data_IF_063528844091
#
_entry.id   IF_063528844091
#
_cell.length_a   1.000
_cell.length_b   1.000
_cell.length_c   1.000
_cell.angle_alpha   90.00
_cell.angle_beta   90.00
_cell.angle_gamma   90.00
#
_symmetry.space_group_name_H-M   'P 1'
#
loop_
_entity.id
_entity.type
_entity.pdbx_description
1 polymer ?
#
# COMPACT_ATOMS: atom_id res chain seq x y z
N UNK A 1 -12.32 -15.21 10.35
CA UNK A 1 -10.64 -16.35 10.68
C UNK A 1 -9.25 -15.83 10.79
N UNK A 2 -8.35 -15.86 11.29
CA UNK A 2 -7.01 -15.50 11.15
C UNK A 2 -6.29 -16.74 10.67
N UNK A 3 -5.65 -16.28 9.72
CA UNK A 3 -4.38 -17.30 9.34
C UNK A 3 -2.98 -16.95 9.01
N UNK A 4 -1.89 -17.65 9.52
CA UNK A 4 -0.47 -17.69 9.50
C UNK A 4 -0.14 -17.97 9.05
N UNK A 5 0.20 -17.59 7.38
CA UNK A 5 0.85 -18.20 6.50
C UNK A 5 2.57 -17.82 6.70
N UNK A 6 3.13 -19.28 6.98
CA UNK A 6 4.81 -18.91 7.01
C UNK A 6 5.27 -19.46 5.75
N UNK A 7 6.07 -18.67 5.37
CA UNK A 7 6.99 -18.68 3.97
C UNK A 7 8.57 -18.27 4.44
N UNK A 8 9.76 -19.82 4.09
CA UNK A 8 10.87 -19.51 4.55
C UNK A 8 11.62 -20.61 5.92
N UNK A 9 10.25 -21.14 6.21
CA UNK A 9 10.32 -22.09 7.62
C UNK A 9 11.40 -23.37 7.07
N UNK A 10 11.30 -23.80 6.06
CA UNK A 10 12.18 -25.18 5.64
C UNK A 10 13.26 -24.43 4.49
N UNK A 11 14.16 -23.35 4.75
CA UNK A 11 14.91 -22.87 4.21
C UNK A 11 15.86 -22.75 5.11
N UNK A 12 17.52 -22.67 4.89
CA UNK A 12 18.62 -21.74 5.45
C UNK A 12 18.19 -20.97 5.98
N UNK A 13 17.91 -20.62 7.20
CA UNK A 13 17.70 -19.05 8.04
C UNK A 13 17.03 -19.33 9.19
N UNK A 14 17.49 -18.50 10.12
CA UNK A 14 17.20 -19.11 11.76
C UNK A 14 15.77 -18.37 12.33
N UNK A 15 14.85 -19.79 11.86
CA UNK A 15 13.51 -18.72 12.13
C UNK A 15 13.18 -18.84 13.78
N UNK A 16 13.90 -19.01 14.57
CA UNK A 16 13.75 -18.88 16.12
C UNK A 16 13.21 -17.30 16.47
N UNK A 17 14.00 -16.24 16.11
CA UNK A 17 13.79 -14.91 16.31
C UNK A 17 11.93 -14.40 16.29
N UNK A 18 12.04 -14.83 14.57
CA UNK A 18 10.15 -14.68 13.90
C UNK A 18 9.58 -15.49 14.61
N UNK A 19 9.67 -16.75 14.82
CA UNK A 19 8.79 -17.75 15.44
C UNK A 19 8.77 -17.22 17.20
N UNK A 20 9.68 -16.57 17.84
CA UNK A 20 9.50 -16.15 19.38
C UNK A 20 8.76 -14.90 18.99
N UNK A 21 8.72 -14.39 18.31
CA UNK A 21 7.71 -12.90 17.97
C UNK A 21 6.89 -13.20 17.61
N UNK A 22 6.23 -14.68 16.64
CA UNK A 22 4.90 -14.45 16.30
C UNK A 22 4.33 -15.28 17.55
N UNK A 23 5.13 -16.30 18.39
CA UNK A 23 4.57 -16.59 19.72
C UNK A 23 3.96 -15.56 20.27
N UNK A 24 5.02 -14.69 20.48
CA UNK A 24 4.14 -13.26 21.11
C UNK A 24 2.87 -13.06 20.85
N UNK A 25 3.32 -12.16 19.85
CA UNK A 25 2.10 -11.27 19.30
C UNK A 25 0.32 -11.96 18.69
N UNK A 26 0.76 -13.66 18.84
CA UNK A 26 -0.48 -14.29 18.42
C UNK A 26 -0.74 -14.83 20.18
N UNK A 27 -0.40 -14.53 21.15
CA UNK A 27 -0.46 -15.21 22.03
C UNK A 27 -2.33 -14.84 22.53
N UNK A 28 -3.20 -15.91 22.93
CA UNK A 28 -4.39 -15.29 23.16
C UNK A 28 -5.44 -15.57 21.70
N UNK A 29 -4.87 -15.12 20.50
CA UNK A 29 -5.40 -15.22 19.61
C UNK A 29 -5.69 -16.28 18.46
N UNK A 30 -7.11 -16.79 18.12
CA UNK A 30 -7.15 -17.88 17.94
C UNK A 30 -6.97 -17.64 16.10
N UNK A 31 -5.94 -18.51 15.80
CA UNK A 31 -5.27 -18.78 14.17
C UNK A 31 -5.01 -20.07 14.04
N UNK A 32 -5.19 -20.44 12.65
CA UNK A 32 -4.40 -21.44 11.81
C UNK A 32 -3.62 -21.12 11.18
N UNK A 33 -2.33 -21.90 11.43
CA UNK A 33 -1.33 -21.83 10.64
C UNK A 33 -0.65 -22.29 9.17
N UNK A 34 -0.47 -22.29 8.22
CA UNK A 34 -0.35 -22.65 6.61
C UNK A 34 1.16 -22.65 6.82
N UNK A 35 2.02 -23.77 7.04
CA UNK A 35 3.52 -24.02 6.62
C UNK A 35 3.61 -23.87 5.21
N UNK A 36 2.76 -24.61 4.15
CA UNK A 36 3.26 -24.77 2.92
C UNK A 36 2.35 -24.14 1.61
N UNK A 37 2.73 -24.05 0.64
CA UNK A 37 1.18 -24.10 -0.30
C UNK A 37 0.46 -24.55 -0.68
N UNK A 38 0.62 -25.37 -0.46
CA UNK A 38 -0.75 -26.81 -1.04
C UNK A 38 -1.71 -26.20 -0.14
N UNK A 39 -1.92 -26.10 1.35
CA UNK A 39 -2.99 -25.59 2.28
C UNK A 39 -3.82 -24.25 2.00
N UNK A 40 -2.63 -23.14 1.61
CA UNK A 40 -3.20 -22.45 1.07
C UNK A 40 -3.77 -22.26 -0.19
N UNK A 41 -3.54 -23.35 -1.38
CA UNK A 41 -4.28 -23.10 -2.41
C UNK A 41 -5.66 -23.94 -2.46
N UNK A 42 -5.51 -24.52 -1.60
CA UNK A 42 -6.69 -25.85 -1.08
C UNK A 42 -7.74 -24.92 -0.47
N UNK A 43 -6.89 -24.00 0.67
CA UNK A 43 -7.97 -22.65 0.90
C UNK A 43 -8.67 -21.71 0.17
N UNK A 44 -8.12 -21.59 -0.94
CA UNK A 44 -8.58 -20.12 -1.93
C UNK A 44 -8.86 -20.84 -3.05
N UNK A 45 -9.22 -22.20 -3.23
CA UNK A 45 -9.62 -22.90 -4.48
C UNK A 45 -11.45 -23.43 -3.99
N UNK A 46 -10.99 -23.17 -2.60
CA UNK A 46 -12.61 -23.64 -2.01
C UNK A 46 -13.30 -23.20 -1.83
N UNK A 47 -13.10 -21.90 -1.74
CA UNK A 47 -13.71 -20.15 -0.90
C UNK A 47 -14.94 -19.87 -2.17
N UNK A 48 -15.95 -19.52 -1.64
CA UNK A 48 -17.17 -18.94 -2.77
C UNK A 48 -17.20 -17.84 -2.66
N UNK A 49 -16.08 -16.97 -1.94
CA UNK A 49 -16.18 -15.97 -1.72
C UNK A 49 -17.05 -14.96 -0.79
N UNK A 50 -17.14 -13.76 -0.21
CA UNK A 50 -17.59 -13.34 0.87
C UNK A 50 -17.45 -13.58 2.29
N UNK A 51 -16.37 -14.65 2.83
CA UNK A 51 -16.01 -14.97 3.44
C UNK A 51 -14.82 -13.81 4.30
N UNK A 52 -14.83 -13.63 5.14
CA UNK A 52 -14.61 -12.54 5.96
C UNK A 52 -12.70 -12.92 6.79
N UNK A 53 -11.87 -13.22 5.25
CA UNK A 53 -10.79 -14.00 5.97
C UNK A 53 -9.28 -12.87 6.36
N UNK A 54 -8.78 -13.62 7.35
CA UNK A 54 -7.70 -12.63 7.31
C UNK A 54 -6.56 -13.68 7.40
N UNK A 55 -5.33 -12.45 6.62
CA UNK A 55 -4.31 -13.50 6.34
C UNK A 55 -2.71 -12.89 6.92
N UNK A 56 -2.10 -13.15 8.09
CA UNK A 56 -0.86 -13.18 8.13
C UNK A 56 0.32 -13.50 7.16
N UNK A 57 1.01 -12.71 6.36
CA UNK A 57 1.53 -13.26 5.90
C UNK A 57 3.44 -12.99 5.92
N UNK A 58 3.96 -14.29 6.88
CA UNK A 58 5.31 -14.32 7.75
C UNK A 58 6.24 -14.80 6.43
N UNK A 59 7.39 -13.57 6.18
CA UNK A 59 8.49 -14.68 5.56
C UNK A 59 9.80 -14.05 6.52
N UNK A 60 10.18 -15.62 6.71
CA UNK A 60 12.01 -15.57 7.08
C UNK A 60 12.59 -15.71 6.08
N UNK A 61 12.93 -14.13 5.26
CA UNK A 61 14.12 -14.05 4.53
C UNK A 61 15.24 -14.48 4.81
N UNK A 62 15.88 -15.37 4.23
CA UNK A 62 17.05 -16.08 4.20
C UNK A 62 17.94 -15.19 3.66
N UNK A 63 19.78 -14.92 4.04
CA UNK A 63 21.01 -14.22 3.39
C UNK A 63 20.93 -13.97 1.83
N UNK A 64 20.28 -13.14 1.55
CA UNK A 64 20.75 -13.49 -0.15
C UNK A 64 19.52 -12.53 -0.32
N UNK A 65 18.25 -12.43 0.10
CA UNK A 65 16.93 -11.78 0.10
C UNK A 65 16.23 -12.63 -0.75
N UNK A 66 16.34 -13.90 -0.89
CA UNK A 66 15.42 -14.76 -1.67
C UNK A 66 14.79 -16.03 -0.76
N UNK A 67 13.55 -16.19 -0.75
CA UNK A 67 13.01 -17.65 -0.44
C UNK A 67 12.17 -18.25 -1.32
N UNK A 68 12.61 -19.84 -2.09
CA UNK A 68 11.61 -20.28 -2.67
C UNK A 68 10.06 -20.23 -2.37
N UNK A 69 9.53 -20.67 -1.33
CA UNK A 69 8.77 -20.72 -0.89
C UNK A 69 8.01 -19.50 -1.03
N UNK A 70 8.19 -18.42 -0.43
CA UNK A 70 8.05 -17.09 -0.97
C UNK A 70 7.63 -16.92 -2.92
N UNK A 71 8.91 -17.68 -3.14
CA UNK A 71 8.77 -17.27 -4.75
C UNK A 71 7.48 -18.02 -5.47
N UNK A 72 7.02 -19.38 -4.81
CA UNK A 72 6.27 -20.04 -4.98
C UNK A 72 4.85 -19.29 -4.93
N UNK A 73 4.84 -18.65 -3.54
CA UNK A 73 3.60 -18.01 -3.74
C UNK A 73 3.49 -16.48 -4.18
N UNK A 74 4.11 -16.13 -4.48
CA UNK A 74 4.40 -14.79 -5.24
C UNK A 74 3.54 -14.99 -6.77
N UNK A 75 4.19 -16.29 -7.59
CA UNK A 75 3.99 -16.91 -8.71
C UNK A 75 2.21 -17.51 -8.76
N UNK A 76 2.14 -18.39 -7.15
CA UNK A 76 0.54 -18.25 -7.32
C UNK A 76 -0.74 -17.29 -7.28
N UNK A 77 0.16 -16.45 -6.50
CA UNK A 77 -0.81 -14.93 -6.21
C UNK A 77 -0.74 -14.18 -8.11
N UNK A 78 -0.23 -14.10 -8.59
CA UNK A 78 0.00 -13.65 -9.76
C UNK A 78 -0.85 -14.99 -11.29
N UNK A 79 -1.15 -15.80 -10.95
CA UNK A 79 -2.31 -16.67 -11.82
C UNK A 79 -3.41 -16.51 -11.13
N UNK A 80 -3.85 -15.92 -9.92
CA UNK A 80 -4.80 -16.02 -9.25
C UNK A 80 -5.27 -14.64 -9.05
N UNK A 81 -5.48 -14.32 -9.54
CA UNK A 81 -5.73 -12.66 -9.17
C UNK A 81 -7.67 -12.59 -8.78
N UNK A 82 -8.53 -13.24 -8.33
CA UNK A 82 -9.34 -13.28 -7.13
C UNK A 82 -9.08 -14.05 -6.68
N UNK A 83 -7.99 -14.83 -6.42
CA UNK A 83 -8.73 -15.67 -5.04
C UNK A 83 -8.48 -15.47 -3.81
N UNK A 84 -7.68 -13.73 -3.07
CA UNK A 84 -8.20 -13.24 -2.41
C UNK A 84 -9.34 -12.19 -1.83
N UNK A 85 -10.41 -12.40 -2.90
CA UNK A 85 -11.42 -11.19 -2.78
C UNK A 85 -12.16 -11.66 -1.28
N UNK A 86 -12.66 -10.17 -0.83
CA UNK A 86 -13.16 -10.49 0.49
C UNK A 86 -12.06 -10.37 1.76
N UNK A 87 -11.07 -10.78 1.53
CA UNK A 87 -9.86 -11.02 2.47
C UNK A 87 -9.08 -9.52 2.81
N UNK A 88 -8.41 -9.85 4.12
CA UNK A 88 -7.73 -8.65 4.50
C UNK A 88 -6.38 -9.17 4.76
N UNK A 89 -5.47 -8.11 4.75
CA UNK A 89 -4.14 -8.86 5.01
C UNK A 89 -2.79 -7.64 5.56
N UNK A 90 -1.78 -8.41 6.30
CA UNK A 90 -0.55 -7.96 6.76
C UNK A 90 0.63 -8.59 6.57
N UNK A 91 1.85 -7.99 6.59
CA UNK A 91 2.64 -8.58 6.21
C UNK A 91 3.66 -8.62 7.50
N UNK A 92 4.80 -9.54 7.44
CA UNK A 92 5.72 -9.35 8.98
C UNK A 92 6.84 -10.72 7.75
N UNK A 93 7.92 -9.41 7.65
CA UNK A 93 9.86 -9.66 7.18
C UNK A 93 10.61 -9.47 8.01
N UNK A 94 10.97 -11.03 8.15
CA UNK A 94 11.90 -11.29 9.18
C UNK A 94 13.42 -11.36 8.26
N UNK A 95 14.48 -10.84 8.40
CA UNK A 95 15.47 -10.85 7.76
C UNK A 95 16.66 -11.16 8.24
N UNK A 96 17.35 -12.15 7.82
CA UNK A 96 18.92 -12.16 8.11
C UNK A 96 19.84 -11.68 7.88
N UNK A 97 20.09 -10.34 7.12
CA UNK A 97 20.74 -9.05 6.74
C UNK A 97 19.90 -8.05 6.86
N UNK A 98 20.68 -6.55 6.40
CA UNK A 98 20.41 -5.52 6.17
C UNK A 98 19.14 -5.04 5.09
N UNK A 99 19.37 -5.83 3.91
CA UNK A 99 18.74 -5.07 2.69
C UNK A 99 17.69 -6.48 2.82
N UNK A 100 16.88 -5.79 1.69
CA UNK A 100 15.25 -6.63 1.21
C UNK A 100 14.04 -7.17 1.74
N UNK A 101 14.11 -6.76 3.51
CA UNK A 101 12.89 -6.65 4.15
C UNK A 101 12.03 -5.53 3.69
N UNK A 102 11.99 -4.49 3.79
CA UNK A 102 11.11 -3.70 2.32
C UNK A 102 11.05 -4.12 1.28
N UNK A 103 11.61 -4.60 0.28
CA UNK A 103 11.59 -4.93 -1.04
C UNK A 103 10.28 -5.85 -1.02
N UNK A 104 10.69 -6.70 -0.38
CA UNK A 104 9.92 -8.58 -0.01
C UNK A 104 8.33 -8.17 0.15
N UNK A 105 8.50 -7.60 1.91
CA UNK A 105 7.44 -6.56 2.10
C UNK A 105 5.95 -6.30 1.43
N UNK A 106 7.00 -5.24 0.84
CA UNK A 106 5.44 -4.29 -0.56
C UNK A 106 5.26 -5.27 -1.60
N UNK A 107 6.69 -5.82 -2.06
CA UNK A 107 6.12 -7.24 -3.10
C UNK A 107 4.52 -7.99 -2.60
N UNK A 108 4.88 -8.63 -1.36
CA UNK A 108 4.01 -9.51 -0.96
C UNK A 108 2.79 -9.08 -0.69
N UNK A 109 2.60 -7.39 -0.82
CA UNK A 109 1.41 -6.33 -0.44
C UNK A 109 1.02 -6.23 -1.40
N UNK A 110 1.50 -6.12 -2.85
CA UNK A 110 1.44 -6.02 -3.98
C UNK A 110 0.67 -7.28 -4.98
N UNK A 111 1.39 -8.31 -4.36
CA UNK A 111 0.73 -9.61 -5.35
C UNK A 111 -0.09 -9.81 -4.53
N UNK A 112 -0.36 -10.06 -3.09
CA UNK A 112 -1.92 -10.28 -2.29
C UNK A 112 -2.89 -8.82 -2.82
N UNK A 113 -2.58 -8.05 -3.13
CA UNK A 113 -3.62 -7.01 -3.32
C UNK A 113 -4.17 -7.19 -4.67
N UNK A 114 -3.34 -7.89 -5.63
CA UNK A 114 -3.73 -7.96 -6.86
C UNK A 114 -4.70 -9.19 -7.34
N UNK A 115 -4.57 -9.85 -5.74
CA UNK A 115 -5.40 -11.08 -5.63
C UNK A 115 -6.96 -10.80 -4.77
N UNK A 116 -7.09 -9.63 -4.69
CA UNK A 116 -8.11 -8.77 -3.91
C UNK A 116 -7.90 -8.72 -2.69
N UNK A 117 -6.50 -8.85 -1.97
CA UNK A 117 -6.56 -8.57 -0.81
C UNK A 117 -6.45 -7.14 -0.17
N UNK A 118 -7.30 -7.02 0.80
CA UNK A 118 -7.50 -5.53 1.39
C UNK A 118 -6.34 -5.25 2.32
N UNK A 119 -5.79 -4.25 2.58
CA UNK A 119 -4.93 -4.02 3.25
C UNK A 119 -5.32 -2.88 4.37
N UNK A 120 -5.08 -2.98 5.76
CA UNK A 120 -5.44 -1.15 6.52
C UNK A 120 -4.09 -0.51 6.30
N UNK A 121 -3.90 0.69 6.98
CA UNK A 121 -3.08 1.28 6.90
C UNK A 121 -2.20 0.97 8.14
N UNK A 122 -0.56 1.24 7.34
CA UNK A 122 0.59 0.59 7.73
C UNK A 122 0.54 -1.29 8.05
N UNK A 123 0.23 -2.10 6.85
CA UNK A 123 0.55 -3.40 7.12
C UNK A 123 1.62 -4.07 7.17
N UNK A 124 2.55 -3.23 7.02
CA UNK A 124 3.86 -4.04 7.27
C UNK A 124 4.35 -4.33 7.80
N UNK A 125 5.19 -5.06 9.11
CA UNK A 125 6.47 -4.26 9.60
C UNK A 125 7.17 -5.60 9.38
N UNK A 126 8.31 -5.18 9.04
CA UNK A 126 10.13 -5.56 9.00
C UNK A 126 11.02 -5.50 10.01
N UNK A 127 11.94 -6.62 9.61
CA UNK A 127 12.99 -6.23 10.80
C UNK A 127 14.21 -7.01 9.94
N UNK A 128 15.33 -5.66 9.98
CA UNK A 128 16.57 -6.20 9.58
C UNK A 128 17.35 -7.16 10.13
N UNK A 129 18.57 -7.49 10.00
CA UNK A 129 19.46 -8.68 10.48
C UNK A 129 19.75 -8.23 11.53
N UNK A 130 20.40 -7.27 11.92
CA UNK A 130 20.22 -6.21 13.38
C UNK A 130 19.22 -5.79 13.99
N UNK A 131 18.31 -5.87 13.56
CA UNK A 131 16.76 -5.33 14.05
C UNK A 131 17.33 -3.28 14.48
N UNK A 132 18.11 -2.75 13.76
CA UNK A 132 18.85 -1.33 13.70
C UNK A 132 17.60 -0.73 13.55
N UNK A 133 16.53 -0.89 12.29
CA UNK A 133 15.18 -0.29 11.72
C UNK A 133 14.51 -0.36 13.30
N UNK A 134 14.50 -1.00 14.65
CA UNK A 134 13.36 -0.68 15.46
C UNK A 134 13.97 0.24 16.22
N UNK A 135 15.57 1.13 16.91
CA UNK A 135 15.92 1.66 17.31
C UNK A 135 14.89 2.65 17.81
N UNK A 136 14.35 3.40 16.87
CA UNK A 136 13.66 4.75 17.64
C UNK A 136 12.59 4.18 18.72
N UNK A 137 11.84 3.02 17.97
CA UNK A 137 10.79 2.18 18.74
C UNK A 137 11.21 1.98 20.00
N UNK A 138 11.92 1.04 20.00
CA UNK A 138 12.55 0.88 21.01
C UNK A 138 12.96 1.87 22.41
N UNK A 139 13.50 2.58 22.04
CA UNK A 139 13.65 4.11 22.85
C UNK A 139 12.57 4.52 23.13
N UNK A 140 11.22 4.54 22.27
CA UNK A 140 10.62 5.52 22.59
C UNK A 140 9.70 4.81 23.71
N UNK A 141 9.82 3.14 23.31
CA UNK A 141 8.83 2.66 24.51
C UNK A 141 9.66 1.91 25.54
N UNK A 142 11.22 2.28 25.76
CA UNK A 142 11.71 2.18 27.04
C UNK A 142 11.87 0.01 26.76
N UNK A 143 12.15 -0.34 25.72
CA UNK A 143 12.47 -1.63 25.85
C UNK A 143 13.93 -1.78 24.97
N UNK A 144 14.39 -3.04 24.29
CA UNK A 144 15.11 -3.17 23.69
C UNK A 144 14.65 -3.51 22.42
N UNK A 145 15.63 -3.56 21.02
CA UNK A 145 15.15 -3.67 19.82
C UNK A 145 14.23 -5.22 19.33
N UNK A 146 14.76 -6.14 20.37
CA UNK A 146 13.76 -7.12 19.66
C UNK A 146 12.33 -7.18 20.82
N UNK A 147 12.33 -6.73 21.64
CA UNK A 147 10.74 -6.34 22.45
C UNK A 147 10.33 -5.35 21.32
N UNK A 148 10.66 -4.40 20.76
CA UNK A 148 10.41 -3.42 19.97
C UNK A 148 9.56 -3.91 18.55
N UNK A 149 10.24 -4.99 18.58
CA UNK A 149 9.81 -5.88 16.90
C UNK A 149 8.30 -6.80 17.59
N UNK A 150 8.19 -7.20 19.27
CA UNK A 150 7.62 -8.10 19.29
C UNK A 150 6.20 -6.97 19.44
N UNK A 151 5.87 -5.70 19.90
CA UNK A 151 5.21 -5.37 20.03
C UNK A 151 4.76 -4.63 18.93
N UNK A 152 5.49 -4.27 17.99
CA UNK A 152 5.22 -4.20 16.46
C UNK A 152 4.48 -5.08 15.47
N UNK A 153 4.65 -6.28 15.49
CA UNK A 153 4.08 -7.75 15.55
C UNK A 153 2.82 -7.78 16.30
N UNK A 154 2.83 -7.74 17.42
CA UNK A 154 1.31 -7.72 18.21
C UNK A 154 0.58 -6.76 18.13
N UNK A 155 0.67 -5.22 17.44
CA UNK A 155 -0.01 -4.54 17.22
C UNK A 155 -0.32 -4.40 15.35
N UNK A 156 0.26 -5.34 14.71
CA UNK A 156 0.14 -5.54 13.24
C UNK A 156 -1.04 -6.73 13.33
N UNK A 157 -1.48 -7.25 14.37
CA UNK A 157 -2.07 -8.59 14.22
C UNK A 157 -3.36 -8.35 14.87
N UNK A 158 -3.32 -7.23 15.75
CA UNK A 158 -4.76 -6.53 16.75
C UNK A 158 -5.15 -5.71 15.55
N UNK A 159 -4.36 -4.62 14.80
CA UNK A 159 -5.00 -4.20 13.67
C UNK A 159 -5.83 -4.24 12.37
N UNK A 160 -4.75 -5.92 12.30
CA UNK A 160 -5.44 -6.65 10.91
C UNK A 160 -6.67 -7.23 11.62
N UNK A 161 -6.73 -8.16 12.96
CA UNK A 161 -8.40 -8.65 13.49
C UNK A 161 -9.61 -7.56 13.58
N UNK A 162 -8.83 -6.44 14.44
CA UNK A 162 -9.55 -5.43 14.37
C UNK A 162 -10.34 -4.34 12.88
N UNK A 163 -9.51 -4.69 11.74
CA UNK A 163 -9.97 -3.84 10.58
C UNK A 163 -11.43 -4.10 10.25
N UNK A 164 -12.07 -3.57 10.29
CA UNK A 164 -13.08 -3.03 9.42
C UNK A 164 -12.83 -1.83 8.43
N UNK A 165 -13.39 -1.88 7.17
CA UNK A 165 -13.63 -0.86 5.98
C UNK A 165 -13.97 0.42 7.16
N UNK A 166 -14.13 1.86 6.63
CA UNK A 166 -14.98 2.97 8.22
C UNK A 166 -16.32 3.13 6.51
N UNK A 167 -17.11 3.40 7.59
CA UNK A 167 -18.80 2.95 6.93
C UNK A 167 -18.78 4.33 6.14
N UNK A 168 -19.02 4.21 4.91
CA UNK A 168 -19.58 5.17 3.92
C UNK A 168 -20.13 6.84 4.09
N UNK A 169 -19.79 7.28 3.89
CA UNK A 169 -20.29 8.55 4.30
C UNK A 169 -19.60 9.80 3.59
N UNK A 170 -20.60 10.79 2.52
CA UNK A 170 -19.68 11.67 2.27
C UNK A 170 -18.91 11.49 0.53
N UNK A 171 -18.78 10.67 0.18
CA UNK A 171 -17.82 10.15 -0.69
C UNK A 171 -16.98 11.16 -1.84
N UNK A 172 -16.24 11.72 -0.95
CA UNK A 172 -15.10 12.62 -1.96
C UNK A 172 -14.11 12.07 -2.26
N UNK A 173 -14.11 11.82 -3.99
CA UNK A 173 -12.66 11.60 -4.50
C UNK A 173 -11.85 12.90 -4.91
N UNK A 174 -10.71 12.24 -4.48
CA UNK A 174 -9.73 13.54 -4.56
C UNK A 174 -8.67 12.93 -5.62
N UNK A 175 -8.53 13.41 -7.44
CA UNK A 175 -7.46 12.83 -7.95
C UNK A 175 -5.84 13.77 -8.02
N UNK A 176 -5.01 13.37 -8.12
CA UNK A 176 -4.02 14.10 -7.90
C UNK A 176 -3.25 13.45 -9.18
N UNK A 177 -2.47 14.48 -10.03
CA UNK A 177 -2.11 14.35 -11.31
C UNK A 177 -0.90 14.98 -11.40
N UNK A 178 0.14 14.79 -12.31
CA UNK A 178 1.20 15.93 -12.15
C UNK A 178 1.25 15.69 -14.29
N UNK A 179 0.34 14.86 -15.13
CA UNK A 179 0.54 14.93 -16.52
C UNK A 179 0.01 16.46 -16.94
N UNK A 180 0.21 16.04 -18.13
CA UNK A 180 -0.19 17.24 -19.39
C UNK A 180 -2.12 17.01 -20.36
N UNK A 181 -2.76 17.41 -20.26
CA UNK A 181 -4.12 16.95 -20.52
C UNK A 181 -4.12 16.37 -22.27
N UNK A 182 -3.11 16.89 -22.40
CA UNK A 182 -3.23 17.41 -24.16
C UNK A 182 -2.77 16.13 -24.49
N UNK A 183 -2.11 15.30 -24.21
CA UNK A 183 -1.82 13.55 -24.74
C UNK A 183 -1.36 13.04 -23.90
N UNK A 184 -1.92 13.00 -22.62
CA UNK A 184 -1.95 11.80 -21.55
C UNK A 184 -2.33 11.03 -21.99
N UNK A 185 -1.90 9.62 -21.76
CA UNK A 185 -2.79 8.12 -21.43
C UNK A 185 -3.72 7.95 -20.50
N UNK A 186 -2.25 8.29 -19.05
CA UNK A 186 -3.16 8.60 -18.02
C UNK A 186 -4.35 9.13 -18.04
N UNK A 187 -4.68 10.17 -18.46
CA UNK A 187 -5.59 11.38 -17.91
C UNK A 187 -6.89 11.13 -18.88
N UNK A 188 -6.65 10.03 -19.88
CA UNK A 188 -7.60 9.87 -21.14
C UNK A 188 -8.09 8.68 -19.88
N UNK A 189 -7.45 7.56 -19.33
CA UNK A 189 -7.71 6.96 -18.71
C UNK A 189 -8.40 7.13 -17.27
N UNK A 190 -8.39 8.15 -17.05
CA UNK A 190 -9.15 8.94 -15.88
C UNK A 190 -10.47 8.97 -16.02
N UNK A 191 -10.24 9.72 -17.29
CA UNK A 191 -11.65 10.46 -17.63
C UNK A 191 -12.89 9.30 -17.85
N UNK A 192 -12.18 7.56 -18.44
CA UNK A 192 -12.81 6.92 -18.43
C UNK A 192 -13.97 6.29 -17.17
N UNK A 193 -12.64 6.35 -15.98
CA UNK A 193 -13.11 5.94 -14.83
C UNK A 193 -13.83 7.12 -14.38
N UNK A 194 -13.70 8.27 -14.10
CA UNK A 194 -14.74 9.44 -13.98
C UNK A 194 -15.97 9.57 -14.45
N UNK A 195 -16.22 9.43 -15.46
CA UNK A 195 -17.09 9.04 -16.03
C UNK A 195 -18.33 7.69 -15.46
N UNK A 196 -17.68 6.45 -14.81
CA UNK A 196 -18.77 6.12 -14.03
C UNK A 196 -18.68 6.14 -12.65
N UNK A 197 -17.81 7.28 -12.29
CA UNK A 197 -18.06 7.41 -10.64
C UNK A 197 -19.25 7.95 -10.71
N UNK A 198 -19.97 7.42 -9.02
CA UNK A 198 -21.64 8.46 -8.69
C UNK A 198 -20.87 9.12 -7.60
N UNK A 199 -19.71 9.24 -6.63
CA UNK A 199 -19.01 9.87 -5.73
C UNK A 199 -19.94 10.97 -5.63
N UNK A 200 -20.43 11.70 -4.58
CA UNK A 200 -20.83 12.87 -4.08
C UNK A 200 -20.48 14.06 -4.65
N UNK A 201 -18.42 14.13 -4.54
CA UNK A 201 -17.86 15.13 -4.86
C UNK A 201 -16.63 14.73 -5.73
N UNK A 202 -15.84 14.94 -6.55
CA UNK A 202 -14.84 14.53 -7.27
C UNK A 202 -14.40 15.55 -7.47
N UNK A 203 -13.09 16.04 -6.90
CA UNK A 203 -11.83 16.83 -6.73
C UNK A 203 -11.35 16.48 -8.12
N UNK A 204 -10.16 17.44 -8.79
CA UNK A 204 -9.58 17.02 -9.44
C UNK A 204 -8.61 17.86 -9.49
N UNK A 205 -6.83 18.03 -9.02
CA UNK A 205 -5.77 18.69 -8.75
C UNK A 205 -4.70 18.42 -9.62
N UNK A 206 -4.39 19.24 -10.49
CA UNK A 206 -2.95 19.14 -11.25
C UNK A 206 -1.58 19.93 -10.43
N UNK A 207 -1.17 19.10 -10.11
CA UNK A 207 -0.13 19.38 -9.47
C UNK A 207 1.54 19.93 -10.37
N UNK A 208 1.04 20.20 -11.70
CA UNK A 208 1.46 20.52 -12.63
C UNK A 208 2.24 21.89 -12.92
N UNK A 209 0.52 23.01 -12.79
CA UNK A 209 0.26 24.10 -12.51
C UNK A 209 0.80 24.82 -11.83
N UNK A 210 1.52 24.50 -10.19
CA UNK A 210 1.87 25.13 -8.99
C UNK A 210 3.32 24.76 -8.88
N UNK A 211 4.09 24.31 -9.93
CA UNK A 211 5.51 23.70 -9.70
C UNK A 211 5.75 23.44 -8.16
N UNK A 212 5.88 22.24 -7.90
CA UNK A 212 5.86 21.31 -6.74
C UNK A 212 7.10 21.07 -6.35
N UNK A 213 7.63 22.31 -5.23
CA UNK A 213 9.28 22.12 -5.06
C UNK A 213 9.55 20.85 -4.12
N UNK A 214 10.73 20.25 -4.38
CA UNK A 214 10.49 19.00 -3.95
C UNK A 214 11.28 19.05 -2.42
N UNK A 215 11.22 18.02 -1.54
CA UNK A 215 11.34 18.20 0.04
C UNK A 215 12.66 18.71 0.63
N UNK A 216 13.16 19.46 1.20
CA UNK A 216 14.60 19.60 1.88
C UNK A 216 14.61 18.55 2.82
N UNK A 217 13.87 17.88 3.19
CA UNK A 217 14.34 16.90 4.01
C UNK A 217 14.23 17.86 5.15
N UNK A 218 13.55 18.32 6.24
CA UNK A 218 13.78 19.29 7.30
C UNK A 218 13.42 18.32 8.77
N UNK A 219 14.39 18.62 9.79
CA UNK A 219 14.58 18.22 10.75
C UNK A 219 12.89 17.55 11.43
N UNK A 220 12.91 17.06 12.40
CA UNK A 220 11.63 16.36 12.85
C UNK A 220 10.36 17.12 13.25
N UNK A 221 11.49 17.89 14.29
CA UNK A 221 10.80 19.39 15.05
C UNK A 221 10.51 20.30 14.32
N UNK A 222 11.10 20.48 12.81
CA UNK A 222 10.90 21.37 11.74
C UNK A 222 9.76 20.73 11.18
N UNK A 223 9.80 20.01 10.58
CA UNK A 223 8.23 18.86 9.98
C UNK A 223 7.47 18.98 10.65
N UNK A 224 7.41 18.93 11.99
CA UNK A 224 6.22 18.80 12.95
C UNK A 224 5.83 20.21 13.04
N UNK A 225 6.73 21.45 13.90
CA UNK A 225 6.63 22.38 13.65
C UNK A 225 5.08 23.43 12.53
N UNK A 226 5.58 23.06 10.83
CA UNK A 226 4.75 23.21 9.73
C UNK A 226 3.74 22.76 10.47
N UNK A 227 3.51 21.32 10.81
CA UNK A 227 2.36 20.28 10.36
C UNK A 227 1.07 21.06 11.04
N UNK A 228 1.71 21.21 12.36
CA UNK A 228 0.77 21.80 13.42
C UNK A 228 0.13 22.90 12.41
N UNK A 229 0.66 23.76 11.99
CA UNK A 229 -0.24 24.88 11.10
C UNK A 229 -1.18 24.55 9.99
N UNK A 230 -0.98 23.07 9.57
CA UNK A 230 -1.57 22.90 8.34
C UNK A 230 -0.38 23.08 7.80
N UNK A 231 0.37 23.66 7.56
CA UNK A 231 1.53 23.95 6.49
C UNK A 231 2.90 23.46 6.22
N UNK A 232 3.79 23.53 5.37
CA UNK A 232 4.91 23.08 4.69
C UNK A 232 6.14 24.12 4.68
N UNK A 233 7.29 23.99 4.82
CA UNK A 233 8.44 24.83 4.85
C UNK A 233 8.27 26.18 3.52
N UNK A 234 8.17 25.25 2.20
CA UNK A 234 7.82 25.79 1.06
C UNK A 234 6.16 25.83 0.61
N UNK A 235 5.21 26.16 1.57
CA UNK A 235 4.08 26.39 1.80
C UNK A 235 3.11 26.21 -0.22
N UNK A 236 2.87 26.91 -0.89
CA UNK A 236 2.17 26.88 -2.30
C UNK A 236 1.36 25.66 -2.37
N UNK A 237 1.08 25.47 -3.35
CA UNK A 237 -0.11 24.36 -3.95
C UNK A 237 -0.27 22.81 -2.79
N UNK A 238 0.73 23.05 -2.27
CA UNK A 238 0.81 21.72 -1.60
C UNK A 238 -0.25 21.98 -0.06
N UNK A 239 0.14 23.44 0.53
CA UNK A 239 -1.14 23.92 1.43
C UNK A 239 -2.13 24.48 1.35
N UNK A 240 -2.07 24.75 0.07
CA UNK A 240 -2.99 26.49 -0.17
C UNK A 240 -4.12 25.21 -0.89
N UNK A 241 -4.18 23.89 -1.73
CA UNK A 241 -4.68 23.22 -2.79
C UNK A 241 -4.76 21.66 -1.78
N UNK A 242 -3.81 21.17 -2.06
CA UNK A 242 -3.83 19.56 -1.59
C UNK A 242 -3.94 19.01 -0.25
N UNK A 243 -3.40 19.70 0.51
CA UNK A 243 -3.46 19.76 2.00
C UNK A 243 -4.79 19.22 2.60
N UNK A 244 -5.13 21.08 2.21
CA UNK A 244 -7.46 20.54 2.59
C UNK A 244 -7.96 19.51 1.90
N UNK A 245 -7.26 19.18 0.59
CA UNK A 245 -8.76 18.32 -0.60
C UNK A 245 -8.27 17.16 0.23
N UNK A 246 -6.91 16.48 0.73
CA UNK A 246 -6.10 15.71 1.29
C UNK A 246 -7.11 15.64 2.68
N UNK A 247 -7.65 16.44 3.40
CA UNK A 247 -8.01 16.16 4.53
C UNK A 247 -9.76 15.99 4.60
N UNK A 248 -10.24 16.89 3.48
CA UNK A 248 -11.76 16.48 3.08
C UNK A 248 -12.33 15.24 2.33
N UNK A 249 -11.08 14.40 1.78
CA UNK A 249 -11.21 13.25 0.91
C UNK A 249 -11.80 11.91 1.68
N UNK A 250 -11.88 11.10 1.06
CA UNK A 250 -12.26 9.68 1.54
C UNK A 250 -11.58 8.85 1.13
N UNK A 251 -11.14 9.29 -0.39
CA UNK A 251 -11.09 8.40 -1.38
C UNK A 251 -9.82 9.23 -2.37
N UNK A 252 -8.28 9.31 -2.55
CA UNK A 252 -7.05 9.24 -2.70
C UNK A 252 -6.79 8.97 -4.44
N UNK A 253 -7.30 9.02 -5.50
CA UNK A 253 -6.75 8.22 -6.70
C UNK A 253 -5.59 9.29 -6.89
N UNK A 254 -4.44 8.13 -7.23
CA UNK A 254 -3.38 9.36 -7.90
C UNK A 254 -3.40 8.54 -9.08
N UNK A 255 -3.23 9.35 -10.34
CA UNK A 255 -3.25 9.67 -12.18
C UNK A 255 -1.29 9.21 -11.86
N UNK A 256 -0.83 8.57 -12.58
CA UNK A 256 0.65 8.65 -12.34
C UNK A 256 1.00 7.35 -13.93
N UNK A 257 1.81 8.43 -14.64
CA UNK A 257 2.50 7.86 -15.79
C UNK A 257 3.49 7.15 -15.50
N UNK A 258 4.08 6.42 -15.84
CA UNK A 258 5.83 5.66 -15.38
C UNK A 258 6.60 6.52 -16.13
N UNK A 259 7.48 6.92 -15.19
CA UNK A 259 8.63 7.73 -15.78
C UNK A 259 10.12 6.88 -15.32
N UNK A 260 10.27 6.19 -16.04
CA UNK A 260 11.83 5.72 -15.75
C UNK A 260 11.50 4.24 -14.42
N UNK A 261 10.54 4.08 -14.32
CA UNK A 261 9.80 3.09 -13.31
C UNK A 261 9.86 3.48 -12.40
N UNK A 262 9.40 5.07 -12.06
CA UNK A 262 9.07 5.72 -10.93
C UNK A 262 7.66 6.20 -11.21
N UNK A 263 6.89 6.49 -10.25
CA UNK A 263 5.85 7.96 -9.96
C UNK A 263 6.59 9.34 -10.78
N UNK A 264 6.25 10.38 -11.58
CA UNK A 264 6.75 11.04 -11.78
C UNK A 264 6.86 12.68 -10.80
N UNK A 265 8.18 12.99 -10.93
CA UNK A 265 8.92 14.33 -9.88
C UNK A 265 7.73 14.85 -8.80
N UNK A 266 7.25 15.44 -9.66
CA UNK A 266 5.83 16.33 -8.91
C UNK A 266 4.66 15.55 -7.65
N UNK A 267 4.44 13.97 -8.08
CA UNK A 267 3.92 12.96 -7.23
C UNK A 267 4.81 12.70 -6.22
N UNK A 268 6.36 11.89 -6.54
CA UNK A 268 7.59 11.81 -5.61
C UNK A 268 7.17 13.28 -4.60
N UNK A 269 7.20 14.37 -4.80
CA UNK A 269 7.48 15.58 -4.30
C UNK A 269 6.44 15.47 -2.99
N UNK A 270 4.86 15.79 -3.69
CA UNK A 270 3.89 15.05 -2.60
C UNK A 270 3.95 14.19 -2.02
N UNK A 271 4.39 12.83 -2.27
CA UNK A 271 4.89 12.32 -1.11
C UNK A 271 5.96 12.31 0.07
N UNK A 272 6.56 13.14 -0.32
CA UNK A 272 7.71 13.22 0.86
C UNK A 272 7.06 14.48 1.46
N UNK A 273 6.21 15.84 1.18
CA UNK A 273 5.83 16.83 1.76
C UNK A 273 4.51 16.48 2.25
N UNK A 274 4.03 15.20 1.87
CA UNK A 274 2.96 14.90 2.46
C UNK A 274 3.12 14.22 4.31
N UNK A 275 4.03 14.14 4.43
CA UNK A 275 5.07 13.64 5.71
C UNK A 275 4.09 15.00 6.79
N UNK A 276 4.40 16.42 6.64
CA UNK A 276 3.99 17.30 7.48
C UNK A 276 2.64 17.38 7.83
N UNK A 277 1.46 16.88 7.00
CA UNK A 277 0.36 16.77 7.12
C UNK A 277 0.25 15.41 8.07
N UNK A 278 0.51 14.52 7.39
CA UNK A 278 0.41 13.00 7.81
C UNK A 278 0.38 13.27 9.82
N UNK A 279 1.36 13.65 10.24
CA UNK A 279 2.30 13.60 11.49
C UNK A 279 0.81 14.38 12.36
N UNK A 280 0.24 15.49 11.87
CA UNK A 280 -0.78 15.70 12.55
C UNK A 280 -2.54 15.28 13.06
N UNK A 281 -2.31 14.43 11.41
CA UNK A 281 -3.47 13.85 11.55
C UNK A 281 -3.86 12.75 11.18
N UNK A 282 -3.17 11.77 11.45
CA UNK A 282 -2.24 10.64 11.23
C UNK A 282 -3.72 9.44 11.67
N UNK A 283 -4.23 9.79 12.56
CA UNK A 283 -5.43 8.99 12.86
C UNK A 283 -6.58 9.33 11.71
N UNK A 284 -6.36 10.35 11.07
CA UNK A 284 -7.63 10.36 9.80
C UNK A 284 -6.97 9.33 8.80
N UNK A 285 -5.90 9.74 8.47
CA UNK A 285 -5.72 8.33 7.40
C UNK A 285 -5.92 7.39 7.20
N UNK A 286 -5.62 6.75 8.57
CA UNK A 286 -6.07 5.55 8.27
C UNK A 286 -7.40 4.98 8.19
N UNK A 287 -8.66 6.14 7.89
CA UNK A 287 -9.88 6.22 7.22
C UNK A 287 -9.78 5.88 5.89
N UNK A 288 -9.52 6.63 5.06
CA UNK A 288 -8.55 7.35 3.89
C UNK A 288 -8.40 6.22 3.01
N UNK A 289 -9.06 5.88 2.06
CA UNK A 289 -8.56 5.50 0.65
C UNK A 289 -7.74 5.75 -0.56
N UNK A 290 -6.70 3.97 -0.46
CA UNK A 290 -5.80 4.96 -2.45
C UNK A 290 -6.15 3.84 -3.00
N UNK A 291 -6.18 4.59 -4.30
CA UNK A 291 -6.68 4.10 -5.49
C UNK A 291 -5.20 4.60 -6.50
N UNK A 292 -5.15 4.06 -7.41
CA UNK A 292 -3.98 4.03 -8.55
C UNK A 292 -4.35 4.14 -10.21
N UNK A 293 -4.09 4.73 -11.02
CA UNK A 293 -4.08 5.13 -12.09
C UNK A 293 -2.82 4.84 -12.54
N UNK A 294 -1.79 3.85 -13.51
CA UNK A 294 -0.55 3.84 -13.97
C UNK A 294 -0.70 3.17 -15.54
N UNK A 295 -0.04 4.52 -16.06
CA UNK A 295 0.02 3.91 -17.50
C UNK A 295 1.21 3.73 -17.75
N UNK A 296 2.20 2.57 -18.38
CA UNK A 296 3.19 2.98 -18.53
C UNK A 296 3.63 2.45 -19.92
N UNK A 297 4.96 3.03 -20.56
CA UNK A 297 4.83 3.39 -22.01
C UNK A 297 5.18 1.81 -22.90
N UNK A 298 6.12 1.23 -21.76
CA UNK A 298 6.40 -0.22 -22.58
C UNK A 298 6.57 -1.00 -20.91
N UNK A 299 6.46 -1.16 -19.78
CA UNK A 299 6.46 -1.97 -18.61
C UNK A 299 6.35 -1.07 -17.54
N UNK A 300 7.17 -1.72 -16.06
CA UNK A 300 7.34 -0.93 -15.23
C UNK A 300 6.04 -0.70 -13.73
N UNK A 301 4.53 -0.98 -14.86
CA UNK A 301 3.54 -0.53 -13.97
C UNK A 301 3.31 -0.73 -12.92
N UNK A 302 3.89 -2.65 -12.18
CA UNK A 302 4.05 -2.69 -10.93
C UNK A 302 5.23 -1.85 -10.11
N UNK A 303 6.13 -1.53 -10.22
CA UNK A 303 7.06 -0.61 -9.66
C UNK A 303 6.44 0.38 -9.20
N UNK A 304 5.62 1.06 -10.15
CA UNK A 304 5.22 2.55 -9.87
C UNK A 304 3.90 2.20 -9.09
N UNK A 305 3.18 1.23 -9.19
CA UNK A 305 2.33 0.83 -8.10
C UNK A 305 2.95 0.33 -6.78
N UNK A 306 3.57 -0.13 -6.69
CA UNK A 306 4.66 -0.64 -5.34
C UNK A 306 4.98 0.53 -4.99
N UNK A 307 5.57 1.64 -5.60
CA UNK A 307 6.01 3.30 -4.94
C UNK A 307 4.68 3.94 -4.39
N UNK A 308 3.36 3.78 -4.66
CA UNK A 308 2.45 4.24 -4.60
C UNK A 308 1.94 3.45 -2.95
N UNK A 309 2.42 2.33 -3.33
CA UNK A 309 2.16 0.87 -1.34
C UNK A 309 3.12 2.07 -0.85
N UNK A 310 4.09 1.42 -0.98
CA UNK A 310 5.20 2.20 -0.15
C UNK A 310 5.30 3.69 0.48
N UNK A 311 4.57 4.12 0.08
CA UNK A 311 4.08 5.65 0.13
C UNK A 311 3.29 5.90 0.88
N UNK A 312 2.25 5.56 0.78
CA UNK A 312 0.86 5.73 1.03
C UNK A 312 0.30 4.99 2.18
N UNK A 313 0.16 3.20 1.59
CA UNK A 313 -0.22 2.39 2.90
C UNK A 313 0.44 2.18 3.58
N UNK A 314 2.07 1.95 3.60
CA UNK A 314 2.72 1.51 4.62
C UNK A 314 3.15 2.18 5.30
N UNK A 315 3.82 3.80 4.70
CA UNK A 315 4.27 4.63 5.20
C UNK A 315 3.00 6.05 5.88
N UNK A 316 2.28 6.02 5.27
CA UNK A 316 1.21 7.28 5.50
C UNK A 316 -0.12 6.84 6.10
N UNK A 317 -0.56 5.42 6.36
CA UNK A 317 -1.52 4.70 7.10
C UNK A 317 -2.40 5.06 6.07
N UNK A 318 -2.64 5.23 4.88
CA UNK A 318 -4.20 5.21 4.23
C UNK A 318 -3.75 3.56 3.97
N UNK A 319 -5.54 2.76 3.54
CA UNK A 319 -6.47 1.86 3.52
C UNK A 319 -5.85 1.40 1.94
N UNK A 320 -5.48 0.61 1.92
CA UNK A 320 -5.20 -0.29 0.48
C UNK A 320 -6.17 -1.07 0.35
N UNK A 321 -7.69 -0.62 -0.47
CA UNK A 321 -8.59 -1.63 -0.99
C UNK A 321 -8.04 -2.53 -1.81
N UNK A 322 -8.55 -3.90 -1.95
CA UNK A 322 -8.31 -5.34 -3.20
C UNK A 322 -8.10 -4.31 -4.34
N UNK A 323 -7.16 -4.70 -5.11
CA UNK A 323 -7.57 -4.16 -7.23
C UNK A 323 -7.23 -2.50 -6.44
N UNK A 324 -6.24 -2.00 -6.04
CA UNK A 324 -6.42 -0.88 -5.61
C UNK A 324 -5.52 0.39 -6.83
N UNK A 325 -5.04 -0.85 -8.04
CA UNK A 325 -4.43 -0.15 -9.10
C UNK A 325 -4.99 -0.48 -10.44
N UNK A 326 -5.06 0.04 -11.44
CA UNK A 326 -5.46 0.05 -12.69
C UNK A 326 -3.70 0.55 -13.47
N UNK A 327 -3.22 -0.96 -13.86
CA UNK A 327 -2.16 -0.69 -15.06
C UNK A 327 -2.14 -1.07 -16.01
N UNK A 328 -2.25 -0.04 -17.04
CA UNK A 328 -2.18 -0.57 -18.63
C UNK A 328 -0.73 -0.27 -19.07
N UNK A 329 -0.62 -0.29 -20.42
CA UNK A 329 0.67 -0.01 -21.39
C UNK A 329 0.44 0.26 -22.87
N UNK A 330 0.37 1.69 -22.70
CA UNK A 330 0.19 2.24 -23.86
C UNK A 330 1.07 3.47 -23.94
N UNK A 331 1.80 3.70 -24.90
CA UNK A 331 2.98 4.82 -25.35
C UNK A 331 2.49 5.82 -26.08
N UNK A 332 2.03 5.75 -27.55
CA UNK A 332 1.56 6.65 -28.37
C UNK A 332 0.68 7.36 -28.31
N UNK A 333 0.50 8.57 -28.27
CA UNK A 333 -0.62 9.83 -27.43
C UNK A 333 -1.91 8.86 -27.95
N UNK A 334 -2.79 8.76 -27.28
CA UNK A 334 -4.71 8.66 -27.16
C UNK A 334 -4.17 6.83 -27.53
N UNK A 335 -2.85 6.15 -27.52
CA UNK A 335 -3.40 4.94 -27.99
C UNK A 335 -4.08 3.92 -26.61
N UNK A 336 -3.91 4.61 -25.24
CA UNK A 336 -4.89 4.15 -24.13
C UNK A 336 -6.24 3.96 -24.95
N UNK A 337 -6.70 4.16 -25.38
CA UNK A 337 -8.32 4.32 -26.38
C UNK A 337 -8.13 3.29 -27.01
N UNK A 338 -7.41 2.55 -27.58
CA UNK A 338 -7.37 1.26 -28.29
C UNK A 338 -6.72 -0.02 -27.83
N UNK A 339 -6.69 0.41 -25.83
CA UNK A 339 -6.56 -0.93 -25.41
C UNK A 339 -7.41 -1.82 -25.21
N UNK A 340 -7.57 -3.30 -25.79
CA UNK A 340 -8.65 -4.46 -25.75
C UNK A 340 -9.66 -3.78 -24.01
N UNK A 341 -10.66 -3.90 -23.96
CA UNK A 341 -11.60 -3.90 -23.02
C UNK A 341 -11.36 -2.89 -21.93
N UNK A 342 -10.75 -1.85 -21.97
CA UNK A 342 -10.14 -0.61 -21.11
C UNK A 342 -11.51 0.18 -20.55
N UNK A 343 -12.13 0.27 -21.30
CA UNK A 343 -13.34 1.22 -20.60
C UNK A 343 -14.51 0.01 -19.50
N UNK A 344 -14.43 -1.46 -20.01
CA UNK A 344 -14.89 -2.30 -19.09
C UNK A 344 -13.86 -1.97 -17.48
N UNK A 345 -12.62 -2.38 -17.88
CA UNK A 345 -11.71 -1.86 -16.63
C UNK A 345 -12.09 -0.96 -16.00
N UNK A 346 -11.96 0.48 -16.52
CA UNK A 346 -12.05 1.90 -15.88
C UNK A 346 -13.88 1.89 -15.22
N UNK A 347 -14.57 1.15 -15.83
CA UNK A 347 -16.14 0.88 -14.89
C UNK A 347 -15.51 0.41 -13.71
N UNK A 348 -15.64 -0.93 -13.78
CA UNK A 348 -14.44 -1.92 -12.73
C UNK A 348 -13.74 -1.43 -11.45
N UNK A 349 -13.05 -0.61 -12.20
CA UNK A 349 -12.52 0.36 -11.33
C UNK A 349 -13.19 1.38 -10.57
N UNK A 350 -14.37 2.28 -11.57
CA UNK A 350 -15.20 2.65 -10.92
C UNK A 350 -16.11 2.93 -10.09
N UNK A 351 -16.50 0.92 -9.80
CA UNK A 351 -17.28 0.53 -8.68
C UNK A 351 -16.49 0.44 -7.58
N UNK A 352 -15.52 0.17 -7.82
CA UNK A 352 -14.66 -0.18 -6.53
C UNK A 352 -14.19 0.86 -5.81
N UNK A 353 -14.06 2.12 -6.57
CA UNK A 353 -13.86 3.71 -6.17
C UNK A 353 -15.08 3.89 -5.40
N UNK A 354 -16.40 3.46 -5.58
CA UNK A 354 -17.48 3.74 -5.22
C UNK A 354 -17.93 2.46 -4.22
N UNK A 355 -17.03 1.86 -3.95
CA UNK A 355 -17.41 0.50 -2.92
C UNK A 355 -18.60 -0.20 -3.35
N UNK A 356 -19.13 -0.62 -4.49
CA UNK A 356 -20.20 -0.91 -5.25
C UNK A 356 -19.94 -2.58 -5.70
#
# INVERSE_FOLDING_TARGET
MLYVVKMGWQEPGHPERVDGVLRYALRGVAHTVIDSLEPFVSLCTRRSGGEDLRFLFAVNLARGGLNMAYARMISFLSQHVHCLEGCCGAVVVDGADELFTKKIGREMIFMANRAGCAFPGKPLVEATGSLYNFTIQARVRGVDNLGAYEEGVRQLVQKLISFAPPPERGRHVLALHASSRRTSNTLLLWEMVRRHLTASRVEEISLRNGTVVDCRGCSYEACLHFGERGDCFYGGIMVEQVYPAVRQCDTLVLICPNYNDAVGANIMAFFNRLTALFRTDWQTFSKKRVFALVVSGYSGGDIVAEQIIGALNCNKNFILPGHFALMETANEPKSILRCPGIEERAELLACHIDMK
#
